data_IF_163429933299
#
_entry.id   IF_163429933299
#
_cell.length_a   1.000
_cell.length_b   1.000
_cell.length_c   1.000
_cell.angle_alpha   90.00
_cell.angle_beta   90.00
_cell.angle_gamma   90.00
#
_symmetry.space_group_name_H-M   'P 1'
#
loop_
_entity.id
_entity.type
_entity.pdbx_description
1 polymer ?
#
# COMPACT_ATOMS: atom_id res chain seq x y z
N UNK A 1 0.98 19.12 -34.85
CA UNK A 1 0.19 18.22 -35.17
C UNK A 1 0.62 16.47 -35.37
N UNK A 2 1.01 16.09 -36.02
CA UNK A 2 1.20 14.63 -36.22
C UNK A 2 2.13 14.00 -35.12
N UNK A 3 3.43 15.14 -34.48
CA UNK A 3 3.50 14.71 -33.41
C UNK A 3 2.87 14.30 -31.95
N UNK A 4 1.74 15.00 -31.48
CA UNK A 4 0.90 14.96 -31.06
C UNK A 4 0.33 14.12 -30.85
N UNK A 5 -0.45 13.49 -31.77
CA UNK A 5 -0.76 12.04 -31.90
C UNK A 5 0.02 10.85 -31.90
N UNK A 6 1.37 11.01 -32.39
CA UNK A 6 1.96 10.13 -31.73
C UNK A 6 2.27 9.73 -30.69
N UNK A 7 2.50 10.96 -29.52
CA UNK A 7 2.70 10.83 -28.28
C UNK A 7 1.49 10.40 -27.50
N UNK A 8 0.38 10.58 -27.94
CA UNK A 8 -0.79 9.79 -27.91
C UNK A 8 -1.27 8.76 -27.55
N UNK A 9 -0.90 8.37 -28.58
CA UNK A 9 -0.62 6.83 -29.16
C UNK A 9 0.58 5.98 -28.11
N UNK A 10 1.49 6.18 -27.86
CA UNK A 10 2.73 6.13 -27.05
C UNK A 10 2.45 5.92 -25.76
N UNK A 11 1.61 5.82 -25.18
CA UNK A 11 1.04 6.00 -23.93
C UNK A 11 2.06 6.55 -22.97
N UNK A 12 2.73 7.71 -23.12
CA UNK A 12 3.97 8.44 -22.82
C UNK A 12 3.03 10.17 -22.69
N UNK A 13 1.82 10.54 -22.61
CA UNK A 13 1.73 11.29 -21.95
C UNK A 13 2.17 11.97 -20.41
N UNK A 14 2.53 13.35 -20.39
CA UNK A 14 2.42 13.37 -18.79
C UNK A 14 1.55 12.81 -17.82
N UNK A 15 0.26 13.20 -17.96
CA UNK A 15 -0.55 12.11 -16.82
C UNK A 15 -0.06 10.55 -17.04
N UNK A 16 0.25 9.99 -17.83
CA UNK A 16 0.73 8.69 -17.72
C UNK A 16 1.89 8.54 -16.25
N UNK A 17 3.02 9.49 -16.64
CA UNK A 17 3.98 9.91 -16.34
C UNK A 17 3.72 10.00 -14.49
N UNK A 18 3.04 10.73 -14.31
CA UNK A 18 2.52 11.47 -13.04
C UNK A 18 1.82 10.54 -11.91
N UNK A 19 0.54 9.64 -12.94
CA UNK A 19 -0.01 8.40 -12.20
C UNK A 19 1.37 7.19 -11.92
N UNK A 20 1.69 7.00 -12.79
CA UNK A 20 3.33 6.35 -12.25
C UNK A 20 4.11 6.41 -11.13
N UNK A 21 4.36 7.80 -11.27
CA UNK A 21 5.55 8.04 -9.92
C UNK A 21 4.38 8.39 -8.99
N UNK A 22 3.28 8.57 -8.51
CA UNK A 22 2.29 8.37 -7.48
C UNK A 22 2.44 6.81 -7.56
N UNK A 23 1.99 6.09 -8.75
CA UNK A 23 1.75 4.84 -7.64
C UNK A 23 3.09 4.19 -7.50
N UNK A 24 4.22 4.19 -7.98
CA UNK A 24 5.60 3.77 -7.75
C UNK A 24 6.06 4.43 -6.09
N UNK A 25 5.53 5.79 -6.28
CA UNK A 25 5.76 5.92 -4.73
C UNK A 25 5.29 5.49 -3.86
N UNK A 26 4.13 5.62 -3.76
CA UNK A 26 3.08 4.26 -2.87
C UNK A 26 3.57 3.14 -2.56
N UNK A 27 3.59 2.38 -3.72
CA UNK A 27 4.20 0.48 -3.57
C UNK A 27 5.48 0.83 -2.76
N UNK A 28 6.38 1.42 -3.11
CA UNK A 28 7.64 1.90 -2.41
C UNK A 28 7.95 2.13 -0.62
N UNK A 29 7.13 2.56 -0.79
CA UNK A 29 6.58 3.53 0.80
C UNK A 29 6.14 2.57 1.47
N UNK A 30 4.93 1.83 0.56
CA UNK A 30 4.25 0.95 1.54
C UNK A 30 5.45 0.01 1.62
N UNK A 31 6.07 -0.52 0.36
CA UNK A 31 6.96 -2.09 1.39
C UNK A 31 8.18 -1.27 2.27
N UNK A 32 8.27 0.00 2.33
CA UNK A 32 9.54 0.04 3.68
C UNK A 32 8.58 0.00 4.95
N UNK A 33 7.51 0.38 4.80
CA UNK A 33 6.44 0.51 5.61
C UNK A 33 6.33 -1.10 6.34
N UNK A 34 5.70 -1.82 5.19
CA UNK A 34 5.78 -3.57 5.51
C UNK A 34 6.97 -4.48 6.03
N UNK A 35 8.46 -3.82 5.35
CA UNK A 35 9.22 -3.87 6.33
C UNK A 35 10.05 -3.71 7.75
N UNK A 36 9.45 -2.42 7.96
CA UNK A 36 9.12 -1.71 9.41
C UNK A 36 8.20 -2.91 10.51
N UNK A 37 7.09 -2.55 9.80
CA UNK A 37 6.32 -3.35 10.35
C UNK A 37 6.16 -5.36 10.66
N UNK A 38 6.78 -5.45 9.49
CA UNK A 38 7.15 -6.74 10.01
C UNK A 38 7.91 -7.20 10.66
N UNK A 39 9.31 -6.22 11.25
CA UNK A 39 10.50 -6.49 12.05
C UNK A 39 10.05 -6.21 13.71
N UNK A 40 8.65 -5.33 13.93
CA UNK A 40 8.02 -4.47 14.74
C UNK A 40 7.39 -5.66 15.59
N UNK A 41 6.52 -6.35 14.66
CA UNK A 41 5.48 -7.51 14.84
C UNK A 41 6.48 -8.88 15.57
N UNK A 42 7.36 -9.34 14.30
CA UNK A 42 8.37 -10.31 15.11
C UNK A 42 8.74 -10.01 16.65
N UNK A 43 9.14 -8.77 16.60
CA UNK A 43 10.23 -8.40 17.88
C UNK A 43 9.02 -8.58 19.00
N UNK A 44 7.91 -7.98 18.93
CA UNK A 44 7.16 -7.87 19.53
C UNK A 44 5.93 -9.12 19.85
N UNK A 45 5.58 -10.08 19.10
CA UNK A 45 4.73 -10.72 18.96
C UNK A 45 5.62 -12.38 19.33
N UNK A 46 6.73 -12.72 18.58
CA UNK A 46 7.57 -14.25 18.92
C UNK A 46 7.87 -14.41 19.97
N UNK A 47 7.42 -15.75 20.34
CA UNK A 47 7.73 -16.40 21.05
C UNK A 47 6.10 -16.11 22.19
N UNK A 48 5.46 -15.22 22.23
CA UNK A 48 4.37 -14.92 22.91
C UNK A 48 3.11 -16.02 22.69
N UNK A 49 2.76 -16.37 24.00
CA UNK A 49 1.93 -17.54 24.25
C UNK A 49 0.63 -17.08 23.55
N UNK A 50 0.31 -17.78 22.94
CA UNK A 50 -0.85 -17.57 21.71
C UNK A 50 -0.78 -16.67 20.86
N UNK A 51 0.48 -16.39 20.42
CA UNK A 51 0.77 -15.71 19.28
C UNK A 51 0.70 -16.42 17.43
N UNK A 52 0.35 -15.99 16.89
CA UNK A 52 0.35 -16.86 15.45
C UNK A 52 1.55 -15.92 14.97
N UNK A 53 2.42 -14.98 15.04
CA UNK A 53 3.69 -14.76 14.69
C UNK A 53 4.68 -15.63 14.94
N UNK A 54 5.04 -16.76 14.72
CA UNK A 54 6.27 -17.60 15.14
C UNK A 54 7.50 -17.63 14.43
N UNK A 55 7.43 -16.81 13.22
CA UNK A 55 8.42 -16.77 12.51
C UNK A 55 8.97 -15.11 11.78
N UNK A 56 9.94 -14.68 10.95
CA UNK A 56 9.76 -13.58 10.51
C UNK A 56 9.03 -13.55 9.33
N UNK A 57 8.77 -14.72 8.46
CA UNK A 57 7.97 -15.14 7.23
C UNK A 57 6.64 -14.88 7.70
N UNK A 58 6.11 -15.15 8.80
CA UNK A 58 4.67 -15.48 9.24
C UNK A 58 4.60 -13.78 9.44
N UNK A 59 5.31 -12.92 10.08
CA UNK A 59 5.15 -11.61 10.82
C UNK A 59 5.11 -10.57 9.61
N UNK A 60 5.68 -11.35 8.20
CA UNK A 60 6.21 -10.92 6.88
C UNK A 60 4.34 -10.60 6.50
N UNK A 61 3.90 -11.80 6.08
CA UNK A 61 3.05 -12.30 5.49
C UNK A 61 1.65 -12.05 6.32
N UNK A 62 1.81 -11.29 7.43
CA UNK A 62 0.84 -11.12 8.71
C UNK A 62 0.68 -9.53 8.08
N UNK A 63 2.03 -8.93 8.39
CA UNK A 63 1.81 -6.80 8.14
C UNK A 63 1.39 -7.02 6.05
N UNK A 64 1.75 -7.67 5.54
CA UNK A 64 1.10 -7.73 3.99
C UNK A 64 0.07 -7.86 3.52
N UNK A 65 -0.64 -8.70 4.38
CA UNK A 65 -1.80 -8.96 4.88
C UNK A 65 -2.84 -7.45 4.96
N UNK A 66 -2.36 -7.21 6.45
CA UNK A 66 -3.19 -6.02 6.55
C UNK A 66 -2.56 -4.48 6.21
N UNK A 67 -1.89 -4.67 5.43
CA UNK A 67 -1.45 -3.33 4.11
C UNK A 67 -2.09 -3.60 3.07
N UNK A 68 -2.43 -4.27 2.52
CA UNK A 68 -3.29 -4.75 1.65
C UNK A 68 -4.83 -4.81 2.12
N UNK A 69 -5.74 -4.34 2.64
CA UNK A 69 -6.79 -4.88 3.43
C UNK A 69 -7.49 -6.10 3.55
N UNK A 70 -7.16 -7.15 3.01
CA UNK A 70 -7.36 -8.42 3.59
C UNK A 70 -6.89 -8.69 5.15
N UNK A 71 -7.98 -9.04 5.69
CA UNK A 71 -7.91 -9.22 7.02
C UNK A 71 -7.32 -11.49 6.93
N UNK A 72 -5.91 -10.99 7.81
CA UNK A 72 -5.06 -12.65 7.49
C UNK A 72 -5.95 -13.55 7.99
N UNK A 73 -5.91 -14.56 7.50
CA UNK A 73 -6.87 -15.42 8.21
C UNK A 73 -6.21 -16.01 9.55
N UNK A 74 -4.71 -15.58 9.56
CA UNK A 74 -4.18 -15.43 11.62
C UNK A 74 -4.86 -14.93 12.16
N UNK A 75 -5.00 -14.89 13.20
CA UNK A 75 -4.70 -14.48 15.00
C UNK A 75 -4.03 -12.77 14.81
N UNK A 76 -5.20 -11.79 15.27
CA UNK A 76 -4.85 -10.44 15.85
C UNK A 76 -3.29 -10.58 16.68
N UNK A 77 -2.42 -10.26 16.42
CA UNK A 77 -1.43 -9.82 18.17
C UNK A 77 -2.23 -9.54 19.21
N UNK A 78 -1.12 -10.60 20.30
CA UNK A 78 -1.87 -10.53 21.50
C UNK A 78 -1.20 -9.55 22.23
N UNK A 79 -0.09 -8.95 21.88
CA UNK A 79 0.22 -7.97 23.02
C UNK A 79 0.13 -6.31 22.73
N UNK A 80 -0.05 -5.76 23.83
CA UNK A 80 -0.45 -4.34 23.74
C UNK A 80 0.57 -3.69 22.49
N UNK A 81 1.92 -3.75 22.23
CA UNK A 81 2.63 -3.28 21.05
C UNK A 81 2.02 -3.87 19.88
N UNK A 82 2.25 -4.79 19.92
CA UNK A 82 1.52 -5.46 18.96
C UNK A 82 0.79 -5.05 18.19
N UNK A 83 -0.71 -4.83 18.77
CA UNK A 83 -2.06 -3.97 18.78
C UNK A 83 -1.87 -2.58 18.26
N UNK A 84 -0.74 -1.95 19.11
CA UNK A 84 -0.53 -0.39 18.55
C UNK A 84 -0.33 -0.45 17.02
N UNK A 85 1.09 -1.36 16.60
CA UNK A 85 1.77 -1.36 15.56
C UNK A 85 0.05 -1.67 14.53
N UNK A 86 -0.39 -2.70 14.78
CA UNK A 86 -1.66 -3.06 13.95
C UNK A 86 -2.89 -1.64 13.43
N UNK A 87 -3.11 -0.74 14.93
CA UNK A 87 -3.77 0.24 14.28
C UNK A 87 -3.05 1.35 13.53
N UNK A 88 -1.61 1.24 13.30
CA UNK A 88 -0.74 2.57 12.83
C UNK A 88 -0.54 1.90 10.98
N UNK A 89 -0.52 0.19 11.15
CA UNK A 89 -0.72 -0.10 9.81
C UNK A 89 -1.85 0.04 8.74
N UNK A 90 -2.94 -0.33 9.62
CA UNK A 90 -4.47 -0.05 9.12
C UNK A 90 -4.75 1.35 8.45
N UNK A 91 -4.34 2.44 9.35
CA UNK A 91 -4.55 4.16 9.48
C UNK A 91 -3.29 4.26 7.92
N UNK A 92 -2.41 3.89 7.98
CA UNK A 92 -1.62 3.91 6.69
C UNK A 92 -2.00 3.03 5.60
N UNK A 93 -3.02 1.90 5.33
CA UNK A 93 -3.53 0.90 4.52
C UNK A 93 -4.64 1.77 3.40
N UNK A 94 -5.50 2.43 5.08
CA UNK A 94 -6.65 3.24 4.25
C UNK A 94 -6.03 4.54 3.42
N UNK A 95 -5.09 4.87 3.91
CA UNK A 95 -4.31 6.35 3.48
C UNK A 95 -4.25 6.02 1.90
N UNK A 96 -3.00 4.92 1.73
CA UNK A 96 -2.20 4.72 0.58
C UNK A 96 -3.76 4.11 -0.48
N UNK A 97 -4.62 3.29 -0.23
CA UNK A 97 -5.64 2.96 -0.99
C UNK A 97 -6.54 4.31 -1.01
N UNK A 98 -6.91 5.29 -0.56
CA UNK A 98 -7.40 6.81 -0.85
C UNK A 98 -6.60 7.40 -1.88
N UNK A 99 -5.20 7.60 -1.49
CA UNK A 99 -4.61 8.04 -2.55
C UNK A 99 -4.38 7.45 -3.73
N UNK A 100 -4.34 5.97 -3.84
CA UNK A 100 -3.90 5.51 -4.90
C UNK A 100 -5.74 5.70 -6.21
N UNK A 101 -6.55 5.84 -5.11
CA UNK A 101 -8.61 5.57 -5.76
C UNK A 101 -8.24 7.01 -6.07
N UNK A 102 -7.30 8.28 -5.53
CA UNK A 102 -7.42 9.75 -6.14
C UNK A 102 -6.95 9.64 -7.29
N UNK A 103 -5.53 8.86 -7.41
CA UNK A 103 -4.54 8.83 -8.14
C UNK A 103 -5.36 8.50 -9.77
N UNK A 104 -6.05 7.55 -9.82
CA UNK A 104 -6.83 6.94 -10.83
C UNK A 104 -7.97 7.75 -10.89
N UNK A 105 -8.78 8.61 -10.48
CA UNK A 105 -9.73 9.42 -10.58
C UNK A 105 -9.54 10.68 -11.13
N UNK A 106 -8.38 11.29 -10.81
CA UNK A 106 -7.37 12.30 -11.41
C UNK A 106 -7.24 12.07 -13.03
N UNK A 107 -6.77 10.34 -13.15
CA UNK A 107 -6.45 10.29 -14.12
C UNK A 107 -7.69 10.32 -14.91
N UNK A 108 -8.53 9.70 -14.65
CA UNK A 108 -9.67 9.52 -15.87
C UNK A 108 -10.89 10.50 -15.89
N UNK A 109 -10.91 11.72 -15.07
CA UNK A 109 -11.80 12.99 -15.17
C UNK A 109 -11.74 13.90 -15.90
N UNK A 110 -10.67 13.89 -17.16
CA UNK A 110 -10.46 14.58 -17.88
C UNK A 110 -11.89 15.02 -19.04
N UNK A 111 -12.31 16.32 -18.89
CA UNK A 111 -13.71 16.95 -19.25
C UNK A 111 -13.72 16.80 -21.09
N UNK A 112 -14.72 16.78 -21.27
CA UNK A 112 -14.57 16.96 -22.84
C UNK A 112 -14.25 18.27 -22.91
N UNK A 113 -13.53 18.80 -24.02
CA UNK A 113 -13.79 20.31 -24.48
C UNK A 113 -14.74 20.75 -24.95
N UNK A 114 -15.84 21.60 -23.73
CA UNK A 114 -16.63 22.53 -24.22
C UNK A 114 -15.83 23.40 -25.54
N UNK A 115 -16.50 23.20 -26.44
CA UNK A 115 -16.27 24.06 -27.71
C UNK A 115 -17.21 25.15 -27.68
#
# INVERSE_FOLDING_TARGET
MVLETRRTFSGATEEHWKLRKRLVTAIAVTLFVDLIGTTLMYALEHGKHNSAITSVFTGFFWVTTQLLTVSSQMPNPVTTGGRVVDIFLQIWAITVVATVTGSFASFLQKKPETQ
#
